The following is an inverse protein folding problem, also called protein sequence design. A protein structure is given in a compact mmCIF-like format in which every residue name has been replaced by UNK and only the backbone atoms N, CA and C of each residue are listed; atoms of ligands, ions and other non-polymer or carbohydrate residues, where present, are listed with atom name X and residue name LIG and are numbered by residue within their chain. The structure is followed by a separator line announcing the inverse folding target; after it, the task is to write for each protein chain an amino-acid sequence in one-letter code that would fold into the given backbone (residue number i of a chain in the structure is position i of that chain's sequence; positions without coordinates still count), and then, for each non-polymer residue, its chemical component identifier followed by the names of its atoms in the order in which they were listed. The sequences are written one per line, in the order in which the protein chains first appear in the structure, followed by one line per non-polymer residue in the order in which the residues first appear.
data_IF_734375768531
#
_entry.id   IF_734375768531
#
_cell.length_a   1.000
_cell.length_b   1.000
_cell.length_c   1.000
_cell.angle_alpha   90.00
_cell.angle_beta   90.00
_cell.angle_gamma   90.00
#
_symmetry.space_group_name_H-M   'P 1'
#
loop_
_entity.id
_entity.type
_entity.pdbx_description
1 polymer ?
#
# COMPACT_ATOMS: atom_id res chain seq x y z
N UNK A 1 -23.23 -71.12 34.87
CA UNK A 1 -22.91 -71.53 34.30
C UNK A 1 -22.15 -70.58 33.26
N UNK A 2 -20.90 -70.49 32.58
CA UNK A 2 -20.59 -69.91 31.50
C UNK A 2 -21.28 -71.08 30.27
N UNK A 3 -20.96 -70.52 28.93
CA UNK A 3 -20.00 -69.68 28.38
C UNK A 3 -21.18 -68.53 27.52
N UNK A 4 -20.83 -67.35 26.76
CA UNK A 4 -19.40 -67.67 25.81
C UNK A 4 -18.88 -66.40 25.48
N UNK A 5 -17.42 -66.03 25.30
CA UNK A 5 -16.93 -65.16 25.14
C UNK A 5 -16.63 -64.94 23.08
N UNK A 6 -17.02 -63.35 23.08
CA UNK A 6 -16.54 -62.93 21.58
C UNK A 6 -15.89 -61.88 22.06
N UNK A 7 -14.73 -62.22 22.06
CA UNK A 7 -13.75 -61.03 21.21
C UNK A 7 -14.00 -60.21 20.32
N UNK A 8 -14.27 -59.17 20.12
CA UNK A 8 -13.97 -58.65 19.02
C UNK A 8 -12.91 -57.65 19.07
N UNK A 9 -11.36 -57.73 18.44
CA UNK A 9 -10.45 -57.06 18.80
C UNK A 9 -10.67 -56.09 17.31
N UNK A 10 -11.42 -54.87 17.58
CA UNK A 10 -10.99 -53.80 16.61
C UNK A 10 -10.26 -52.71 16.71
N UNK A 11 -9.03 -53.17 15.44
CA UNK A 11 -7.90 -53.39 15.48
C UNK A 11 -7.68 -51.45 15.37
N UNK A 12 -7.32 -50.85 16.13
CA UNK A 12 -6.86 -48.97 15.63
C UNK A 12 -6.03 -48.70 14.83
N UNK A 13 -6.44 -48.86 13.95
CA UNK A 13 -5.45 -48.45 12.55
C UNK A 13 -5.72 -46.71 12.85
N UNK A 14 -5.15 -46.00 13.81
CA UNK A 14 -4.53 -44.86 13.59
C UNK A 14 -3.66 -44.78 12.18
N UNK A 15 -4.30 -44.34 11.18
CA UNK A 15 -3.44 -43.71 9.77
C UNK A 15 -2.97 -42.60 10.48
N UNK A 16 -1.78 -41.79 10.65
CA UNK A 16 -1.14 -40.73 10.53
C UNK A 16 -1.97 -39.99 9.51
N UNK A 17 -2.88 -39.42 9.65
CA UNK A 17 -3.38 -38.01 8.83
C UNK A 17 -2.24 -36.76 8.77
N UNK A 18 -0.92 -37.49 8.36
CA UNK A 18 -0.11 -36.34 7.97
C UNK A 18 -0.59 -35.39 6.96
N UNK A 19 -1.30 -34.80 7.36
CA UNK A 19 -1.64 -33.31 7.06
C UNK A 19 -0.51 -32.05 6.67
N UNK A 20 -0.01 -32.76 5.43
CA UNK A 20 0.81 -31.81 5.02
C UNK A 20 0.05 -30.89 4.00
N UNK A 21 -0.78 -30.16 4.93
CA UNK A 21 -1.40 -29.45 4.31
C UNK A 21 -0.08 -28.25 3.88
N UNK A 22 0.04 -28.38 2.86
CA UNK A 22 1.23 -27.03 1.88
C UNK A 22 0.45 -26.18 2.32
N UNK A 23 1.46 -25.01 3.35
CA UNK A 23 1.28 -24.41 3.91
C UNK A 23 1.75 -23.11 2.77
N UNK A 24 0.07 -23.37 2.04
CA UNK A 24 -0.28 -22.08 0.55
C UNK A 24 0.44 -20.91 1.68
N UNK A 25 1.12 -20.18 1.69
CA UNK A 25 1.52 -19.26 2.29
C UNK A 25 -0.01 -18.58 2.02
N UNK A 26 -0.31 -18.05 3.39
CA UNK A 26 -1.54 -18.06 3.12
C UNK A 26 -1.41 -16.29 2.95
N UNK A 27 -2.02 -15.50 1.87
CA UNK A 27 -1.21 -14.47 1.36
C UNK A 27 -1.42 -13.68 2.29
N UNK A 28 -0.54 -13.01 2.65
CA UNK A 28 -0.20 -11.86 3.31
C UNK A 28 0.10 -10.69 2.28
N UNK A 29 -1.20 -10.12 1.35
CA UNK A 29 -1.45 -9.82 0.56
C UNK A 29 -0.99 -7.63 1.46
N UNK A 30 0.71 -7.61 1.89
CA UNK A 30 0.90 -6.66 2.84
C UNK A 30 1.69 -5.66 1.54
N UNK A 31 0.50 -4.79 1.42
CA UNK A 31 1.27 -3.95 0.05
C UNK A 31 2.49 -3.52 0.63
N UNK A 32 3.59 -3.59 -0.03
CA UNK A 32 5.02 -2.91 0.33
C UNK A 32 4.96 -1.14 0.65
N UNK A 33 5.97 -1.02 1.48
CA UNK A 33 6.42 0.59 1.61
C UNK A 33 6.33 1.33 0.60
N UNK A 34 7.31 0.59 -0.62
CA UNK A 34 7.01 1.31 -1.58
C UNK A 34 5.73 1.42 -2.47
N UNK A 35 5.17 0.53 -2.60
CA UNK A 35 4.16 0.72 -3.27
C UNK A 35 2.94 1.45 -2.33
N UNK A 36 3.04 1.64 -1.23
CA UNK A 36 2.21 2.91 -0.47
C UNK A 36 2.74 4.26 -0.53
N UNK A 37 3.76 4.10 -0.84
CA UNK A 37 4.93 5.56 -1.18
C UNK A 37 4.71 5.73 -2.85
N UNK A 38 4.50 4.86 -3.73
CA UNK A 38 3.90 5.09 -5.16
C UNK A 38 2.65 5.56 -4.98
N UNK A 39 1.43 5.05 -4.73
CA UNK A 39 0.31 5.56 -4.34
C UNK A 39 -0.15 6.70 -4.06
N UNK A 40 0.69 7.22 -3.00
CA UNK A 40 0.85 8.37 -2.38
C UNK A 40 1.17 10.00 -3.10
N UNK A 41 2.16 9.47 -4.29
CA UNK A 41 3.23 10.19 -5.09
C UNK A 41 2.16 10.62 -6.29
N UNK A 42 1.44 9.19 -6.58
CA UNK A 42 1.07 9.48 -8.02
C UNK A 42 -0.65 10.27 -7.42
N UNK A 43 -0.89 10.33 -6.12
CA UNK A 43 -2.16 10.87 -5.51
C UNK A 43 -1.43 12.36 -5.68
N UNK A 44 -0.45 12.92 -5.20
CA UNK A 44 0.15 14.16 -4.98
C UNK A 44 0.24 14.50 -6.78
N UNK A 45 0.79 13.78 -7.75
CA UNK A 45 0.47 14.19 -8.83
C UNK A 45 -0.94 14.87 -9.33
N UNK A 46 -1.73 14.19 -9.00
CA UNK A 46 -3.31 14.31 -9.37
C UNK A 46 -3.81 15.72 -8.45
N UNK A 47 -3.46 15.91 -7.60
CA UNK A 47 -4.10 16.73 -6.76
C UNK A 47 -2.87 18.35 -7.28
N UNK A 48 -1.80 18.39 -7.98
CA UNK A 48 -1.13 19.50 -8.41
C UNK A 48 -1.68 19.52 -9.62
N UNK A 49 -2.14 18.61 -10.66
CA UNK A 49 -3.38 18.77 -11.84
C UNK A 49 -4.41 19.04 -11.63
N UNK A 50 -5.30 19.06 -10.89
CA UNK A 50 -6.98 19.33 -10.04
C UNK A 50 -6.35 20.68 -9.15
N UNK A 51 -5.67 21.27 -9.24
CA UNK A 51 -5.68 22.11 -7.82
C UNK A 51 -6.29 21.92 -7.15
N UNK A 52 -6.03 20.86 -6.38
CA UNK A 52 -6.81 19.56 -4.66
C UNK A 52 -5.67 20.64 -3.70
N UNK A 53 -6.36 21.90 -2.96
CA UNK A 53 -5.26 22.08 -2.38
C UNK A 53 -5.43 21.01 -0.89
N UNK A 54 -6.91 20.29 -0.68
CA UNK A 54 -6.65 19.85 0.42
C UNK A 54 -6.01 18.60 0.43
N UNK A 55 -6.24 17.73 -0.72
CA UNK A 55 -5.21 16.87 -0.98
C UNK A 55 -3.87 17.25 -0.98
N UNK A 56 -3.50 18.03 -0.91
CA UNK A 56 -1.68 18.90 -1.10
C UNK A 56 -1.84 19.34 -0.29
N UNK A 57 -2.71 20.05 0.62
CA UNK A 57 -2.55 20.21 2.25
C UNK A 57 -2.23 19.06 2.92
N UNK A 58 -3.43 17.73 2.53
CA UNK A 58 -2.78 16.63 3.65
C UNK A 58 -1.63 15.70 3.35
N UNK A 59 -1.15 15.82 2.13
CA UNK A 59 -0.06 14.85 1.59
C UNK A 59 1.10 15.71 2.16
N UNK A 60 1.68 16.77 1.84
CA UNK A 60 2.89 17.45 2.55
C UNK A 60 2.67 18.04 3.66
N UNK A 61 3.81 17.16 4.50
CA UNK A 61 4.26 17.46 6.28
C UNK A 61 4.54 19.37 5.91
N UNK A 62 3.80 19.39 7.29
CA UNK A 62 3.89 20.94 7.99
C UNK A 62 5.32 21.62 7.45
N UNK A 63 6.24 21.22 7.62
CA UNK A 63 7.98 22.12 7.43
C UNK A 63 7.91 21.19 5.64
N UNK A 64 7.23 21.12 4.83
CA UNK A 64 7.62 20.54 3.63
C UNK A 64 7.78 21.60 2.66
N UNK A 65 9.47 21.90 2.24
CA UNK A 65 9.96 22.84 1.38
C UNK A 65 10.13 22.59 0.04
N UNK A 66 9.76 23.07 -1.38
CA UNK A 66 9.48 22.97 -2.42
C UNK A 66 10.53 23.70 -3.53
N UNK A 67 11.47 23.11 -3.83
CA UNK A 67 12.34 23.81 -4.99
C UNK A 67 11.85 23.85 -6.30
N UNK A 68 11.74 25.08 -7.03
CA UNK A 68 10.86 24.98 -8.20
C UNK A 68 12.16 24.93 -9.44
N UNK A 69 12.35 24.48 -10.80
CA UNK A 69 13.38 24.90 -11.72
C UNK A 69 14.36 25.81 -11.74
N UNK A 70 13.66 26.96 -11.42
CA UNK A 70 14.60 28.18 -10.77
C UNK A 70 15.81 28.29 -9.82
N UNK A 71 15.46 27.10 -8.92
CA UNK A 71 16.29 27.39 -7.72
C UNK A 71 15.39 28.04 -6.44
N UNK A 72 14.49 28.89 -7.21
CA UNK A 72 13.35 29.39 -5.85
C UNK A 72 12.89 28.42 -4.70
N UNK A 73 13.45 28.29 -3.64
CA UNK A 73 12.61 27.63 -2.26
C UNK A 73 11.18 28.61 -1.96
N UNK A 74 10.42 27.71 -1.63
CA UNK A 74 9.39 27.84 -0.93
C UNK A 74 8.72 27.14 -0.20
N UNK A 75 7.76 27.46 0.62
CA UNK A 75 7.25 26.73 2.06
C UNK A 75 5.97 26.23 1.48
N UNK A 76 5.54 24.76 2.12
CA UNK A 76 4.24 24.33 1.62
C UNK A 76 3.18 25.17 1.27
N UNK A 77 2.74 26.41 2.45
CA UNK A 77 1.10 27.47 1.78
C UNK A 77 2.19 28.01 -0.13
N UNK A 78 3.20 28.17 -0.42
CA UNK A 78 3.74 28.57 -1.17
C UNK A 78 3.47 27.89 -2.35
N UNK A 79 4.05 26.59 -2.21
CA UNK A 79 3.96 25.51 -3.12
C UNK A 79 2.57 25.52 -3.39
N UNK A 80 1.38 24.91 -2.42
CA UNK A 80 0.11 24.88 -2.81
C UNK A 80 -0.54 25.87 -3.75
N UNK A 81 -0.30 26.87 -3.38
CA UNK A 81 -0.18 28.36 -3.94
C UNK A 81 -0.11 27.99 -5.66
N UNK A 82 1.45 27.56 -5.85
CA UNK A 82 1.50 28.00 -7.11
C UNK A 82 0.84 26.93 -8.05
N UNK A 83 0.44 25.59 -7.48
CA UNK A 83 -0.85 25.05 -7.97
C UNK A 83 -2.36 25.09 -8.42
N UNK A 84 -2.56 26.28 -7.32
CA UNK A 84 -4.30 26.75 -7.14
C UNK A 84 -4.48 27.81 -7.34
N UNK A 85 -3.45 28.74 -7.52
CA UNK A 85 -3.42 30.26 -7.47
C UNK A 85 -4.27 30.18 -9.29
N UNK A 86 -4.31 29.51 -10.37
CA UNK A 86 -4.72 28.86 -11.46
C UNK A 86 -3.86 30.04 -12.76
N UNK A 87 -2.75 30.44 -12.08
CA UNK A 87 -1.58 31.56 -12.85
C UNK A 87 -0.91 30.13 -13.77
N UNK A 88 -0.98 28.83 -13.27
CA UNK A 88 -0.14 27.90 -13.90
C UNK A 88 -1.16 26.58 -13.74
N UNK A 89 -1.53 25.88 -14.71
CA UNK A 89 -2.34 24.82 -15.01
C UNK A 89 -1.22 23.66 -16.01
N UNK A 90 -0.94 22.72 -14.77
CA UNK A 90 -0.18 21.56 -15.51
C UNK A 90 -1.78 20.46 -16.07
N UNK A 91 -1.20 19.96 -17.55
CA UNK A 91 -1.89 19.09 -18.13
C UNK A 91 -1.60 17.51 -18.07
N UNK A 92 -0.35 17.66 -17.76
CA UNK A 92 0.52 16.19 -16.92
C UNK A 92 1.49 16.00 -16.67
N UNK A 93 2.04 15.67 -15.74
CA UNK A 93 3.18 15.53 -15.37
C UNK A 93 3.59 14.08 -15.12
N UNK A 94 4.30 13.42 -15.07
CA UNK A 94 5.39 12.00 -15.55
C UNK A 94 6.65 12.39 -14.51
N UNK A 95 7.14 10.92 -14.22
CA UNK A 95 8.00 10.52 -13.40
C UNK A 95 8.56 9.18 -13.92
N UNK A 96 8.51 9.42 -15.22
CA UNK A 96 9.50 7.93 -15.33
C UNK A 96 10.76 7.94 -15.53
N UNK A 97 11.55 9.44 -15.87
CA UNK A 97 12.37 9.21 -16.35
C UNK A 97 14.04 10.04 -14.87
N UNK A 98 12.58 10.00 -13.90
CA UNK A 98 13.57 10.23 -12.81
C UNK A 98 13.63 9.09 -11.76
N UNK A 99 15.09 8.61 -11.37
CA UNK A 99 15.29 7.66 -10.72
C UNK A 99 15.26 7.62 -9.09
#
# INVERSE_FOLDING_TARGET
MRPALFIAVVVLTVAPKGVAQKQSASGNHRTSVEEVIRKLDNERIQAQIHADATALDRIYAADFIGVGPSGRVRTKPQVISDFTSGDLKFQSITTDDVQ
#
